data_IF_285217219224
#
_entry.id   IF_285217219224
#
_cell.length_a   1.000
_cell.length_b   1.000
_cell.length_c   1.000
_cell.angle_alpha   90.00
_cell.angle_beta   90.00
_cell.angle_gamma   90.00
#
_symmetry.space_group_name_H-M   'P 1'
#
loop_
_entity.id
_entity.type
_entity.pdbx_description
1 polymer ?
#
# COMPACT_ATOMS: atom_id res chain seq x y z
N UNK A 1 9.75 6.92 -10.89
CA UNK A 1 10.40 6.54 -9.85
C UNK A 1 11.01 5.36 -9.79
N UNK A 2 12.25 5.38 -8.55
CA UNK A 2 13.45 4.00 -8.49
C UNK A 2 12.87 3.38 -7.45
N UNK A 3 13.29 1.72 -7.46
CA UNK A 3 13.28 1.23 -6.54
C UNK A 3 14.02 1.47 -5.07
N UNK A 4 12.53 1.45 -4.23
CA UNK A 4 12.99 1.69 -2.92
C UNK A 4 12.81 3.43 -2.26
N UNK A 5 12.46 4.11 -3.85
CA UNK A 5 11.92 5.24 -3.32
C UNK A 5 10.38 5.51 -2.93
N UNK A 6 10.36 6.28 -1.82
CA UNK A 6 8.76 6.16 -1.18
C UNK A 6 8.06 6.99 -3.59
N UNK A 7 6.53 6.76 -2.58
CA UNK A 7 5.84 7.37 -3.56
C UNK A 7 4.34 8.36 -2.40
N UNK A 8 3.54 8.71 -3.12
CA UNK A 8 2.72 9.32 -2.28
C UNK A 8 1.38 8.54 -2.32
N UNK A 9 0.95 8.38 -3.15
CA UNK A 9 -0.01 6.26 -3.47
C UNK A 9 0.06 5.62 -2.47
N UNK A 10 1.68 5.10 -2.83
CA UNK A 10 2.46 4.12 -1.30
C UNK A 10 2.40 4.94 0.32
N UNK A 11 2.57 6.03 0.21
CA UNK A 11 2.15 6.64 1.76
C UNK A 11 0.52 6.39 1.56
N UNK A 12 -0.17 7.00 1.11
CA UNK A 12 -1.61 7.01 0.99
C UNK A 12 -1.86 5.04 1.32
N UNK A 13 -1.64 4.31 0.92
CA UNK A 13 -1.96 3.00 0.67
C UNK A 13 -1.62 2.27 2.52
N UNK A 14 -0.37 2.56 2.38
CA UNK A 14 -0.13 1.77 3.99
C UNK A 14 -1.08 2.48 4.95
N UNK A 15 -1.02 4.16 4.75
CA UNK A 15 -2.06 4.81 5.97
C UNK A 15 -3.34 3.71 5.78
N UNK A 16 -4.36 3.89 4.88
CA UNK A 16 -5.38 3.56 4.91
C UNK A 16 -5.44 2.19 5.27
N UNK A 17 -5.21 1.46 4.71
CA UNK A 17 -4.70 -0.62 5.25
C UNK A 17 -4.53 -0.98 6.85
N UNK A 18 -3.51 -0.16 7.37
CA UNK A 18 -3.16 0.21 8.70
C UNK A 18 -4.28 1.09 10.27
N UNK A 19 -4.94 2.16 9.23
CA UNK A 19 -6.28 2.61 9.94
C UNK A 19 -7.06 2.06 9.92
N UNK A 20 -7.76 1.54 8.95
CA UNK A 20 -8.83 0.70 8.79
C UNK A 20 -8.73 -1.20 8.71
N UNK A 21 -8.03 -1.57 8.65
CA UNK A 21 -7.76 -2.78 8.93
C UNK A 21 -6.64 -3.69 9.81
N UNK A 22 -5.88 -2.44 10.78
CA UNK A 22 -4.61 -2.49 11.20
C UNK A 22 -3.68 -3.67 10.71
N UNK A 23 -3.59 -3.65 9.09
CA UNK A 23 -2.63 -4.50 8.57
C UNK A 23 -1.06 -3.62 8.16
N UNK A 24 0.04 -3.54 8.12
CA UNK A 24 1.15 -3.13 8.10
C UNK A 24 1.65 -3.61 6.95
N UNK A 25 2.00 -2.84 5.69
CA UNK A 25 2.45 -3.04 4.78
C UNK A 25 3.77 -2.31 4.51
N UNK A 26 4.75 -2.49 3.69
CA UNK A 26 6.20 -2.18 3.63
C UNK A 26 6.20 -1.37 2.50
N UNK A 27 7.03 -0.04 2.28
CA UNK A 27 7.22 0.88 1.77
C UNK A 27 8.14 0.98 0.14
N UNK A 28 8.58 -0.15 -0.04
CA UNK A 28 8.87 -0.84 -1.09
C UNK A 28 8.05 -1.47 -1.97
N UNK A 29 7.89 -2.82 -1.82
CA UNK A 29 6.71 -3.29 -2.29
C UNK A 29 5.22 -3.51 -1.83
N UNK A 30 4.61 -4.13 -1.20
CA UNK A 30 3.30 -4.08 -0.49
C UNK A 30 2.42 -3.21 -0.59
N UNK A 31 3.07 -2.22 -0.18
CA UNK A 31 2.60 -0.36 -0.16
C UNK A 31 2.38 -0.28 -1.61
N UNK A 32 3.28 -0.42 -2.53
CA UNK A 32 2.87 0.02 -3.78
C UNK A 32 2.28 -0.79 -4.65
N UNK A 33 2.06 -1.99 -4.18
CA UNK A 33 1.57 -3.21 -4.70
C UNK A 33 -0.41 -2.77 -4.70
N UNK A 34 -0.50 -2.31 -2.99
CA UNK A 34 -1.62 -1.86 -2.29
C UNK A 34 -2.05 -0.44 -3.10
N UNK A 35 -1.12 0.19 -3.30
CA UNK A 35 -1.76 1.62 -3.76
C UNK A 35 -2.19 1.59 -5.53
N UNK A 36 -0.94 0.93 -6.21
CA UNK A 36 -1.96 0.14 -7.55
C UNK A 36 -3.51 -0.41 -7.27
N UNK A 37 -4.04 -0.87 -6.52
CA UNK A 37 -4.94 -2.07 -6.32
C UNK A 37 -6.08 -1.26 -6.05
N UNK A 38 -5.90 -0.58 -5.66
CA UNK A 38 -6.71 0.86 -4.70
C UNK A 38 -7.05 1.93 -6.53
N UNK A 39 -5.83 2.65 -6.78
CA UNK A 39 -6.12 3.12 -8.06
C UNK A 39 -6.92 2.21 -8.94
N UNK A 40 -6.41 0.97 -9.25
CA UNK A 40 -7.27 0.44 -10.51
C UNK A 40 -8.85 0.02 -9.77
N UNK A 41 -9.00 0.24 -8.62
CA UNK A 41 -10.73 0.26 -7.66
C UNK A 41 -11.09 1.44 -7.93
N UNK A 42 -10.64 2.97 -7.82
CA UNK A 42 -10.77 3.65 -8.21
C UNK A 42 -10.84 4.40 -9.36
N UNK A 43 -10.45 3.69 -10.33
CA UNK A 43 -10.71 3.62 -11.79
C UNK A 43 -12.13 2.87 -12.34
N UNK A 44 -12.52 2.57 -11.58
CA UNK A 44 -13.36 1.08 -12.12
C UNK A 44 -13.08 -0.22 -13.02
N UNK A 45 -11.87 -0.76 -12.89
CA UNK A 45 -11.25 -1.66 -13.25
C UNK A 45 -11.95 -3.23 -12.67
N UNK A 46 -12.23 -2.83 -12.16
CA UNK A 46 -13.08 -4.25 -11.82
C UNK A 46 -14.55 -4.25 -11.35
N UNK A 47 -15.44 -4.88 -11.34
CA UNK A 47 -16.75 -4.86 -10.96
C UNK A 47 -16.79 -4.29 -9.81
N UNK A 48 -18.37 -4.45 -9.09
CA UNK A 48 -18.60 -3.65 -7.98
C UNK A 48 -18.51 -5.17 -6.91
N UNK A 49 -19.13 -5.78 -7.51
CA UNK A 49 -19.53 -7.28 -6.89
C UNK A 49 -18.29 -8.33 -6.71
N UNK A 50 -17.37 -7.65 -7.46
CA UNK A 50 -15.86 -8.77 -7.68
C UNK A 50 -15.20 -9.20 -6.89
N UNK A 51 -14.83 -10.46 -6.23
CA UNK A 51 -14.04 -10.79 -5.18
C UNK A 51 -12.63 -10.22 -6.02
N UNK A 52 -11.76 -9.91 -4.88
CA UNK A 52 -10.16 -9.54 -5.44
C UNK A 52 -9.52 -10.30 -4.25
N UNK A 53 -8.52 -10.95 -4.37
CA UNK A 53 -7.66 -11.71 -3.55
C UNK A 53 -6.06 -10.73 -4.19
N UNK A 54 -5.77 -9.81 -2.54
CA UNK A 54 -4.85 -8.99 -2.95
C UNK A 54 -3.83 -9.79 -1.96
N UNK A 55 -2.47 -10.77 -2.42
CA UNK A 55 -0.76 -11.53 -2.37
C UNK A 55 0.08 -10.21 -1.33
N UNK A 56 -0.45 -10.14 0.12
CA UNK A 56 0.22 -9.57 0.88
C UNK A 56 1.78 -10.43 1.50
N UNK A 57 2.32 -10.13 0.77
CA UNK A 57 4.17 -10.54 0.30
C UNK A 57 5.45 -10.37 1.43
N UNK A 58 4.06 -9.59 2.59
CA UNK A 58 5.39 -9.07 4.00
C UNK A 58 5.79 -7.79 3.65
N UNK A 59 7.04 -8.06 4.23
CA UNK A 59 8.08 -6.23 3.91
C UNK A 59 8.26 -5.59 5.46
N UNK A 60 7.06 -5.64 6.06
CA UNK A 60 6.61 -4.59 6.93
C UNK A 60 7.65 -4.50 8.06
N UNK A 61 8.52 -5.06 8.37
CA UNK A 61 10.22 -4.86 9.02
C UNK A 61 10.85 -3.66 8.35
N UNK A 62 10.47 -3.27 6.89
CA UNK A 62 10.84 -2.46 6.18
C UNK A 62 10.24 -0.90 6.93
N UNK A 63 9.26 -0.86 7.07
CA UNK A 63 8.81 0.60 8.06
C UNK A 63 9.83 1.12 8.78
N UNK A 64 10.74 0.61 9.89
CA UNK A 64 11.63 0.75 10.64
C UNK A 64 12.66 1.60 10.07
N UNK A 65 12.94 1.42 8.81
CA UNK A 65 13.79 2.64 8.02
C UNK A 65 13.47 3.45 7.58
N UNK A 66 11.91 3.93 7.13
CA UNK A 66 11.21 5.10 6.82
C UNK A 66 10.63 5.79 7.44
N UNK A 67 11.27 5.62 8.94
CA UNK A 67 10.10 6.51 9.87
C UNK A 67 10.40 7.92 9.61
N UNK A 68 10.94 8.79 8.54
CA UNK A 68 10.94 10.25 8.48
C UNK A 68 9.76 9.82 6.69
N UNK A 69 9.30 8.75 6.72
CA UNK A 69 8.64 8.98 5.49
C UNK A 69 6.83 9.05 6.05
N UNK A 70 6.80 8.49 7.43
CA UNK A 70 5.21 8.48 8.02
C UNK A 70 5.47 9.87 8.73
N UNK A 71 4.85 10.51 9.15
CA UNK A 71 4.63 11.97 10.33
C UNK A 71 2.86 11.51 10.91
N UNK A 72 3.49 11.26 12.03
CA UNK A 72 1.95 11.39 12.83
C UNK A 72 1.54 12.75 12.79
#
# INVERSE_FOLDING_TARGET
>A
PGYGLPTEGMIEAIELLAKEEGILLDPVYSGKGMAGLIDLIRKGKFEKDQNIVFLHTGGSTGLFAYRKTFTA
#
